data_IF_788924017279
#
_entry.id   IF_788924017279
#
_cell.length_a   1.000
_cell.length_b   1.000
_cell.length_c   1.000
_cell.angle_alpha   90.00
_cell.angle_beta   90.00
_cell.angle_gamma   90.00
#
_symmetry.space_group_name_H-M   'P 1'
#
loop_
_entity.id
_entity.type
_entity.pdbx_description
1 polymer ?
#
# COMPACT_ATOMS: atom_id res chain seq x y z
N UNK A 1 76.95 -6.04 1.90
CA UNK A 1 76.01 -6.90 1.48
C UNK A 1 75.24 -6.98 0.38
N UNK A 2 75.42 -5.69 0.10
CA UNK A 2 74.79 -5.18 -1.84
C UNK A 2 75.25 -5.07 -2.88
N UNK A 3 76.81 -5.18 -2.80
CA UNK A 3 77.56 -4.81 -3.62
C UNK A 3 78.17 -5.90 -4.35
N UNK A 4 77.73 -7.53 -3.57
CA UNK A 4 77.43 -8.52 -4.74
C UNK A 4 76.81 -8.92 -4.86
N UNK A 5 75.22 -8.78 -4.92
CA UNK A 5 74.14 -8.35 -5.23
C UNK A 5 74.28 -8.09 -6.72
N UNK A 6 74.71 -6.59 -6.49
CA UNK A 6 75.37 -6.06 -8.10
C UNK A 6 75.66 -6.38 -8.93
N UNK A 7 76.63 -6.88 -8.64
CA UNK A 7 77.95 -7.44 -9.77
C UNK A 7 77.13 -8.71 -9.80
N UNK A 8 76.53 -10.14 -8.97
CA UNK A 8 75.89 -10.75 -9.78
C UNK A 8 74.61 -10.64 -10.78
N UNK A 9 74.10 -9.61 -10.56
CA UNK A 9 73.27 -9.40 -11.12
C UNK A 9 73.55 -8.71 -12.97
N UNK A 10 74.95 -7.92 -12.67
CA UNK A 10 75.26 -7.51 -13.48
C UNK A 10 75.86 -8.54 -14.78
N UNK A 11 76.30 -9.27 -13.92
CA UNK A 11 77.61 -10.68 -14.61
C UNK A 11 76.25 -11.39 -15.52
N UNK A 12 75.28 -11.99 -14.80
CA UNK A 12 73.77 -12.53 -15.36
C UNK A 12 73.15 -11.71 -16.42
N UNK A 13 72.89 -10.72 -16.63
CA UNK A 13 72.69 -9.76 -17.57
C UNK A 13 73.61 -9.49 -18.52
N UNK A 14 75.10 -10.00 -18.35
CA UNK A 14 75.85 -9.76 -19.24
C UNK A 14 75.79 -11.23 -20.36
N UNK A 15 75.48 -12.21 -19.25
CA UNK A 15 75.72 -13.84 -19.88
C UNK A 15 74.31 -13.94 -20.78
N UNK A 16 72.99 -13.24 -20.07
CA UNK A 16 71.78 -13.92 -20.87
C UNK A 16 71.62 -13.16 -22.24
N UNK A 17 72.51 -11.87 -22.26
CA UNK A 17 73.37 -10.98 -23.41
C UNK A 17 73.72 -11.66 -24.48
N UNK A 18 74.88 -12.21 -23.67
CA UNK A 18 76.05 -12.71 -24.81
C UNK A 18 75.40 -14.13 -25.79
N UNK A 19 74.87 -14.94 -24.96
CA UNK A 19 73.73 -15.89 -24.84
C UNK A 19 72.55 -15.48 -25.42
N UNK A 20 72.38 -14.80 -26.39
CA UNK A 20 70.60 -14.55 -27.17
C UNK A 20 70.08 -15.18 -27.66
N UNK A 21 70.72 -16.01 -28.05
CA UNK A 21 69.69 -17.04 -29.11
C UNK A 21 69.04 -17.86 -28.10
N UNK A 22 70.57 -18.66 -26.45
CA UNK A 22 69.92 -19.50 -25.84
C UNK A 22 68.57 -19.07 -24.82
N UNK A 23 68.59 -17.78 -24.70
CA UNK A 23 67.73 -16.71 -23.87
C UNK A 23 66.55 -16.73 -24.49
N UNK A 24 66.22 -16.91 -25.91
CA UNK A 24 65.16 -16.41 -26.63
C UNK A 24 64.37 -17.77 -26.55
N UNK A 25 65.17 -18.99 -26.17
CA UNK A 25 64.61 -20.19 -26.51
C UNK A 25 63.93 -20.38 -25.48
N UNK A 26 64.64 -20.22 -24.18
CA UNK A 26 64.20 -20.58 -23.15
C UNK A 26 63.41 -19.40 -22.27
N UNK A 27 62.88 -18.35 -22.78
CA UNK A 27 61.60 -17.54 -23.01
C UNK A 27 60.42 -17.84 -23.47
N UNK A 28 60.80 -18.06 -24.94
CA UNK A 28 59.59 -18.81 -25.46
C UNK A 28 59.16 -20.29 -25.07
N UNK A 29 60.32 -21.50 -24.74
CA UNK A 29 59.77 -22.33 -23.87
C UNK A 29 58.70 -22.53 -22.89
N UNK A 30 58.97 -21.67 -21.96
CA UNK A 30 58.22 -21.11 -20.49
C UNK A 30 56.76 -20.28 -21.09
N UNK A 31 57.31 -19.13 -22.00
CA UNK A 31 56.07 -18.78 -22.66
C UNK A 31 54.64 -19.31 -23.13
N UNK A 32 55.63 -20.09 -23.87
CA UNK A 32 54.58 -21.19 -24.82
C UNK A 32 53.78 -22.76 -23.56
N UNK A 33 54.43 -22.50 -22.68
CA UNK A 33 53.68 -23.45 -21.42
C UNK A 33 52.81 -22.17 -20.33
N UNK A 34 53.52 -21.05 -20.70
CA UNK A 34 52.53 -20.73 -19.63
C UNK A 34 51.53 -19.25 -20.40
N UNK A 35 51.71 -19.38 -21.44
CA UNK A 35 50.29 -18.86 -22.11
C UNK A 35 49.02 -19.61 -22.45
N UNK A 36 49.44 -20.25 -22.66
CA UNK A 36 47.96 -21.24 -23.04
C UNK A 36 47.04 -21.47 -21.15
N UNK A 37 47.73 -21.42 -20.35
CA UNK A 37 47.06 -21.29 -19.18
C UNK A 37 46.43 -20.21 -18.46
N UNK A 38 47.45 -19.13 -18.92
CA UNK A 38 47.05 -17.66 -18.74
C UNK A 38 45.83 -17.37 -19.49
N UNK A 39 45.74 -17.75 -20.83
CA UNK A 39 44.65 -17.85 -21.74
C UNK A 39 43.58 -18.51 -21.06
N UNK A 40 43.63 -19.64 -20.99
CA UNK A 40 42.42 -20.55 -20.01
C UNK A 40 41.91 -20.00 -18.88
N UNK A 41 42.83 -19.56 -18.04
CA UNK A 41 42.63 -18.81 -16.88
C UNK A 41 41.79 -17.52 -17.23
N UNK A 42 42.04 -16.61 -17.76
CA UNK A 42 41.34 -15.67 -18.38
C UNK A 42 40.26 -15.59 -18.97
N UNK A 43 39.76 -16.54 -19.87
CA UNK A 43 38.47 -17.25 -20.11
C UNK A 43 37.50 -17.61 -19.49
N UNK A 44 37.96 -18.24 -18.71
CA UNK A 44 37.41 -19.05 -17.21
C UNK A 44 36.78 -18.03 -16.46
N UNK A 45 38.03 -17.01 -15.65
CA UNK A 45 37.47 -15.79 -14.52
C UNK A 45 36.50 -14.96 -15.65
N UNK A 46 37.14 -14.65 -16.49
CA UNK A 46 36.08 -13.61 -17.47
C UNK A 46 34.67 -14.17 -17.62
N UNK A 47 34.65 -15.34 -18.16
CA UNK A 47 32.99 -15.54 -18.36
C UNK A 47 32.48 -15.96 -17.49
N UNK A 48 33.15 -16.50 -15.95
CA UNK A 48 32.07 -16.86 -14.76
C UNK A 48 31.93 -14.95 -14.12
N UNK A 49 33.01 -14.31 -14.09
CA UNK A 49 32.88 -12.58 -13.66
C UNK A 49 31.34 -12.50 -14.70
N UNK A 50 31.22 -12.18 -15.67
CA UNK A 50 29.99 -11.87 -16.65
C UNK A 50 29.08 -12.89 -16.10
N UNK A 51 28.88 -13.83 -16.38
CA UNK A 51 27.69 -14.52 -15.75
C UNK A 51 27.48 -14.21 -14.26
N UNK A 52 28.28 -14.13 -13.38
CA UNK A 52 27.78 -13.22 -11.98
C UNK A 52 27.66 -12.17 -12.05
N UNK A 53 28.21 -11.17 -13.07
CA UNK A 53 27.45 -9.74 -13.15
C UNK A 53 26.14 -10.05 -13.58
N UNK A 54 26.18 -10.61 -14.64
CA UNK A 54 24.67 -10.62 -15.27
C UNK A 54 23.63 -10.77 -14.23
N UNK A 55 24.01 -12.01 -13.52
CA UNK A 55 22.77 -13.16 -12.27
C UNK A 55 22.29 -11.73 -11.15
N UNK A 56 23.56 -11.12 -10.80
CA UNK A 56 23.01 -10.35 -9.68
C UNK A 56 22.84 -8.92 -10.14
N UNK A 57 23.16 -8.66 -11.48
CA UNK A 57 22.52 -7.25 -11.86
C UNK A 57 20.86 -7.84 -12.07
N UNK A 58 20.31 -8.94 -12.77
CA UNK A 58 19.21 -9.11 -13.40
C UNK A 58 17.95 -8.53 -12.00
N UNK A 59 17.00 -7.51 -12.60
CA UNK A 59 16.01 -6.84 -11.67
C UNK A 59 14.94 -7.96 -11.20
N UNK A 60 15.05 -8.84 -11.63
CA UNK A 60 14.36 -10.02 -11.36
C UNK A 60 14.78 -10.40 -10.11
N UNK A 61 16.47 -10.87 -9.98
CA UNK A 61 17.04 -11.78 -8.56
C UNK A 61 16.76 -10.39 -7.58
N UNK A 62 16.60 -9.37 -7.83
CA UNK A 62 16.62 -8.42 -6.85
C UNK A 62 15.14 -7.85 -6.42
N UNK A 63 14.54 -8.64 -6.78
CA UNK A 63 12.89 -8.81 -6.61
C UNK A 63 12.75 -8.90 -4.90
N UNK A 64 12.53 -7.84 -4.42
CA UNK A 64 11.44 -8.48 -2.78
C UNK A 64 10.10 -8.76 -2.93
N UNK A 65 9.71 -9.80 -2.60
CA UNK A 65 8.24 -10.15 -2.60
C UNK A 65 7.78 -10.64 -1.04
N UNK A 66 6.67 -10.00 -0.73
CA UNK A 66 6.44 -10.51 0.86
C UNK A 66 6.10 -12.62 0.57
N UNK A 67 6.66 -13.11 2.00
CA UNK A 67 6.26 -14.39 2.19
C UNK A 67 4.89 -14.85 2.89
N UNK A 68 4.58 -13.74 3.20
CA UNK A 68 2.92 -13.68 3.68
C UNK A 68 2.32 -11.94 3.34
N UNK A 69 1.04 -12.62 2.90
CA UNK A 69 0.12 -10.83 2.74
C UNK A 69 -0.17 -10.41 4.04
N UNK A 70 0.25 -8.92 3.96
CA UNK A 70 0.36 -8.25 5.17
C UNK A 70 0.14 -6.88 4.58
N UNK A 71 -1.00 -6.31 5.40
CA UNK A 71 -1.67 -4.93 5.09
C UNK A 71 -0.56 -3.70 5.62
N UNK A 72 -0.16 -3.08 4.74
CA UNK A 72 1.02 -2.03 5.34
C UNK A 72 -0.07 -0.59 5.05
N UNK A 73 0.27 0.91 5.77
CA UNK A 73 -0.13 2.23 5.81
C UNK A 73 0.74 2.78 4.22
N UNK A 74 -0.27 4.01 3.67
CA UNK A 74 0.71 4.30 2.66
C UNK A 74 1.94 4.84 3.56
N UNK A 75 1.95 5.59 4.13
CA UNK A 75 3.29 5.94 5.40
C UNK A 75 4.19 5.38 4.93
N UNK A 76 3.89 4.19 5.47
CA UNK A 76 5.24 2.55 5.61
C UNK A 76 5.92 2.74 4.19
N UNK A 77 4.49 3.24 2.67
CA UNK A 77 5.41 2.70 1.60
C UNK A 77 6.31 4.15 1.41
N UNK A 78 5.71 4.72 1.80
CA UNK A 78 6.49 6.47 1.36
C UNK A 78 7.84 6.23 2.22
N UNK A 79 7.93 5.89 3.39
CA UNK A 79 9.22 5.85 4.02
C UNK A 79 10.09 4.82 3.67
N UNK A 80 9.42 3.96 2.95
CA UNK A 80 10.32 2.97 2.29
C UNK A 80 10.76 3.07 0.74
N UNK A 81 9.95 3.98 0.28
CA UNK A 81 10.53 5.03 -1.12
C UNK A 81 11.26 5.48 -1.12
N UNK A 82 11.99 6.49 0.05
CA UNK A 82 12.70 7.58 0.06
C UNK A 82 13.88 6.38 0.93
N UNK A 83 13.99 5.78 0.59
CA UNK A 83 15.39 4.88 1.45
C UNK A 83 16.66 4.70 0.06
N UNK A 84 17.58 5.02 -0.40
CA UNK A 84 18.63 4.73 -1.19
C UNK A 84 18.77 3.65 -1.55
N UNK A 85 18.99 2.86 -1.04
CA UNK A 85 19.15 1.43 -1.10
C UNK A 85 17.66 0.63 -2.00
N UNK A 86 16.82 1.11 -1.85
CA UNK A 86 15.19 0.70 -2.83
C UNK A 86 15.32 2.27 -4.01
N UNK A 87 15.24 1.26 -5.36
CA UNK A 87 15.36 1.81 -6.34
C UNK A 87 13.94 1.49 -7.07
N UNK A 88 12.55 0.80 -6.30
CA UNK A 88 11.26 1.26 -6.44
C UNK A 88 10.72 0.29 -5.51
N UNK A 89 9.45 0.62 -5.70
CA UNK A 89 8.63 0.08 -4.90
C UNK A 89 7.03 0.26 -5.46
N UNK A 90 6.32 -0.86 -5.43
CA UNK A 90 4.71 -0.67 -6.09
C UNK A 90 3.86 -1.77 -4.85
N UNK A 91 3.13 -1.06 -4.10
CA UNK A 91 1.98 -1.87 -3.60
C UNK A 91 1.52 -3.01 -4.65
N UNK A 92 0.89 -4.11 -3.70
CA UNK A 92 -0.06 -5.06 -4.70
C UNK A 92 -1.35 -5.37 -3.62
N UNK A 93 -2.37 -6.03 -4.48
CA UNK A 93 -3.52 -6.08 -4.20
C UNK A 93 -3.63 -7.83 -3.89
N UNK A 94 -4.72 -7.74 -3.35
CA UNK A 94 -5.01 -9.35 -3.40
C UNK A 94 -4.75 -10.31 -4.48
N UNK A 95 -3.79 -11.72 -4.30
CA UNK A 95 -3.05 -12.29 -5.30
C UNK A 95 -4.41 -12.66 -6.23
N UNK A 96 -6.08 -13.39 -5.81
CA UNK A 96 -7.47 -13.63 -6.24
C UNK A 96 -7.48 -12.45 -6.90
N UNK A 97 -7.73 -11.23 -6.80
CA UNK A 97 -7.79 -10.14 -7.93
C UNK A 97 -7.21 -10.06 -8.83
N UNK A 98 -5.93 -10.19 -8.57
CA UNK A 98 -4.71 -9.92 -9.53
C UNK A 98 -4.83 -11.00 -11.22
N UNK A 99 -6.28 -11.28 -11.09
CA UNK A 99 -6.41 -11.99 -12.82
C UNK A 99 -7.63 -10.98 -13.50
N UNK A 100 -7.39 -10.86 -15.16
CA UNK A 100 -8.28 -10.12 -16.06
C UNK A 100 -8.30 -11.07 -17.40
N UNK A 101 -9.54 -11.19 -17.98
CA UNK A 101 -9.14 -11.40 -19.42
C UNK A 101 -9.29 -10.03 -20.26
N UNK A 102 -8.47 -10.60 -21.29
CA UNK A 102 -7.84 -9.45 -22.50
C UNK A 102 -8.10 -10.30 -23.64
N UNK A 103 -8.15 -8.92 -24.84
CA UNK A 103 -8.15 -9.49 -26.13
C UNK A 103 -7.37 -8.32 -26.95
N UNK A 104 -7.21 -8.50 -28.18
CA UNK A 104 -6.34 -7.19 -28.82
C UNK A 104 -7.81 -6.73 -29.69
N UNK A 105 -8.13 -5.47 -29.89
CA UNK A 105 -8.56 -5.09 -31.06
C UNK A 105 -8.55 -5.10 -32.28
N UNK A 106 -9.11 -5.82 -32.99
CA UNK A 106 -8.62 -6.35 -34.70
C UNK A 106 -9.27 -5.68 -35.55
N UNK A 107 -8.65 -4.74 -36.59
CA UNK A 107 -9.59 -4.01 -37.65
C UNK A 107 -10.19 -5.06 -38.22
N UNK A 108 -9.92 -6.62 -38.01
CA UNK A 108 -10.42 -7.60 -39.25
C UNK A 108 -11.77 -8.03 -38.76
N UNK A 109 -12.91 -7.70 -39.06
CA UNK A 109 -14.06 -8.24 -38.71
C UNK A 109 -14.33 -9.67 -39.07
N UNK A 110 -13.22 -10.85 -39.18
CA UNK A 110 -13.24 -11.91 -39.34
C UNK A 110 -12.40 -12.69 -38.79
N UNK A 111 -11.88 -12.11 -38.06
CA UNK A 111 -10.80 -13.44 -36.66
C UNK A 111 -11.65 -13.42 -35.58
N UNK A 112 -11.41 -14.13 -35.73
CA UNK A 112 -11.91 -15.11 -33.72
C UNK A 112 -11.16 -14.05 -32.91
N UNK A 113 -11.29 -13.12 -32.50
CA UNK A 113 -10.56 -12.48 -31.19
C UNK A 113 -10.51 -13.41 -29.93
N UNK A 114 -9.12 -14.00 -29.44
CA UNK A 114 -8.52 -15.12 -28.71
C UNK A 114 -9.17 -13.93 -27.15
N UNK A 115 -9.97 -14.61 -26.61
CA UNK A 115 -9.47 -13.92 -24.65
C UNK A 115 -8.72 -15.20 -24.25
N UNK A 116 -7.33 -14.15 -23.62
CA UNK A 116 -6.71 -15.02 -22.89
C UNK A 116 -6.89 -14.67 -21.05
N UNK A 117 -6.79 -15.33 -20.22
CA UNK A 117 -7.12 -14.86 -18.77
C UNK A 117 -5.46 -14.14 -18.80
N UNK A 118 -4.92 -12.92 -18.01
CA UNK A 118 -3.16 -12.55 -17.62
C UNK A 118 -3.39 -12.00 -16.19
N UNK A 119 -2.50 -12.28 -15.70
CA UNK A 119 -1.83 -11.46 -14.27
C UNK A 119 -1.95 -10.20 -14.63
N UNK A 120 -2.43 -9.42 -13.50
CA UNK A 120 -2.26 -7.58 -13.78
C UNK A 120 -1.03 -7.52 -12.97
N UNK A 121 -0.21 -6.97 -12.82
CA UNK A 121 1.05 -6.48 -11.88
C UNK A 121 1.19 -5.20 -12.11
N UNK A 122 1.69 -4.58 -10.87
CA UNK A 122 1.33 -2.99 -11.10
C UNK A 122 2.80 -2.54 -11.04
N UNK A 123 2.91 -1.25 -11.95
CA UNK A 123 4.31 -0.97 -12.17
C UNK A 123 4.19 0.73 -11.61
N UNK A 124 5.43 1.41 -11.37
CA UNK A 124 5.39 2.68 -11.11
C UNK A 124 6.85 2.80 -11.26
N UNK A 125 7.05 4.55 -11.43
CA UNK A 125 7.84 5.10 -11.45
C UNK A 125 9.29 4.31 -11.13
N UNK A 126 10.79 3.93 -11.95
CA UNK A 126 11.91 3.53 -11.54
C UNK A 126 11.86 1.91 -11.58
N UNK A 127 10.57 1.59 -12.12
CA UNK A 127 10.80 -0.44 -12.60
C UNK A 127 11.63 -0.71 -13.41
N UNK A 128 12.87 -0.96 -13.25
CA UNK A 128 14.00 -1.52 -13.87
C UNK A 128 13.47 -2.58 -14.67
N UNK A 129 12.81 -3.78 -13.78
CA UNK A 129 12.20 -4.79 -14.95
C UNK A 129 11.39 -4.44 -16.17
N UNK A 130 10.87 -3.01 -16.19
CA UNK A 130 10.27 -2.60 -17.60
C UNK A 130 11.48 -1.83 -18.45
N UNK A 131 11.73 -0.78 -17.50
CA UNK A 131 12.94 -0.30 -18.44
C UNK A 131 14.16 -1.20 -18.96
N UNK A 132 14.65 -1.92 -17.99
CA UNK A 132 16.07 -3.01 -18.79
C UNK A 132 15.29 -4.04 -20.28
N UNK A 133 14.21 -4.32 -20.03
CA UNK A 133 13.72 -4.66 -21.07
C UNK A 133 12.69 -4.51 -22.05
N UNK A 134 13.42 -2.96 -22.81
CA UNK A 134 12.79 -2.79 -23.56
C UNK A 134 11.63 -1.83 -23.74
N UNK A 135 11.06 -1.66 -22.61
CA UNK A 135 9.37 -0.75 -22.48
C UNK A 135 9.80 -0.32 -21.53
N UNK A 136 8.68 1.34 -21.81
CA UNK A 136 8.45 2.32 -21.23
C UNK A 136 7.53 2.04 -19.95
N UNK A 137 7.66 2.54 -18.77
CA UNK A 137 6.77 2.83 -17.98
C UNK A 137 5.60 3.69 -18.24
N UNK A 138 4.08 1.93 -18.29
CA UNK A 138 2.62 3.22 -18.81
C UNK A 138 2.64 4.10 -18.05
N UNK A 139 1.58 5.05 -18.85
CA UNK A 139 0.87 5.51 -18.12
C UNK A 139 -0.51 5.14 -17.53
N UNK A 140 -1.84 5.94 -17.07
CA UNK A 140 -2.90 5.47 -16.85
C UNK A 140 -4.04 4.74 -17.75
N UNK A 141 -3.60 5.02 -18.79
CA UNK A 141 -4.21 4.17 -19.98
C UNK A 141 -3.54 3.58 -20.58
N UNK A 142 -2.64 3.00 -20.05
CA UNK A 142 -1.65 2.43 -20.83
C UNK A 142 -1.39 0.64 -20.08
N UNK A 143 -0.29 0.08 -21.02
CA UNK A 143 0.05 -1.26 -20.22
C UNK A 143 1.01 -1.40 -21.26
N UNK A 144 2.22 -2.80 -20.94
CA UNK A 144 2.90 -3.26 -20.72
C UNK A 144 2.82 -4.79 -20.75
N UNK A 145 3.14 -5.63 -21.83
CA UNK A 145 2.81 -6.60 -21.96
C UNK A 145 4.12 -7.71 -21.40
N UNK A 146 4.03 -8.83 -21.16
CA UNK A 146 5.01 -10.04 -21.11
C UNK A 146 5.28 -10.56 -22.76
N UNK A 147 6.49 -11.28 -22.90
CA UNK A 147 6.78 -11.70 -24.55
C UNK A 147 5.28 -12.95 -24.38
N UNK A 148 5.50 -13.65 -23.55
CA UNK A 148 4.10 -14.90 -23.59
C UNK A 148 2.65 -14.29 -23.50
N UNK A 149 2.54 -13.26 -23.08
CA UNK A 149 0.99 -12.30 -23.16
C UNK A 149 1.03 -12.29 -24.63
N UNK A 150 1.48 -11.06 -25.26
CA UNK A 150 2.17 -10.27 -26.61
C UNK A 150 1.71 -11.59 -27.50
N UNK A 151 2.45 -12.51 -27.48
CA UNK A 151 2.57 -13.95 -28.51
C UNK A 151 1.35 -14.79 -28.54
N UNK A 152 0.25 -15.56 -27.40
CA UNK A 152 -0.58 -15.75 -27.34
C UNK A 152 -2.24 -14.77 -27.64
N UNK A 153 -1.65 -13.74 -27.26
CA UNK A 153 -3.18 -12.35 -27.69
C UNK A 153 -2.55 -12.06 -29.24
N UNK A 154 -1.50 -12.18 -29.99
CA UNK A 154 -1.58 -12.10 -31.23
C UNK A 154 -0.89 -9.98 -31.35
N UNK A 155 -0.66 -9.45 -30.08
CA UNK A 155 -0.39 -8.50 -29.67
C UNK A 155 0.90 -7.60 -30.06
N UNK A 156 0.69 -6.53 -30.60
CA UNK A 156 1.75 -5.38 -30.64
C UNK A 156 1.83 -4.09 -29.94
N UNK A 157 3.22 -3.48 -29.67
CA UNK A 157 3.43 -2.28 -29.62
C UNK A 157 2.43 -1.25 -30.00
N UNK A 158 1.63 -0.34 -30.05
CA UNK A 158 0.36 0.53 -30.84
C UNK A 158 -0.78 0.00 -30.53
N UNK A 159 -1.05 -1.33 -30.25
CA UNK A 159 -2.61 -1.98 -30.11
C UNK A 159 -2.91 -1.44 -29.14
N UNK A 160 -4.63 -1.87 -29.29
CA UNK A 160 -5.52 -1.36 -27.92
C UNK A 160 -6.02 -3.11 -27.48
N UNK A 161 -5.64 -3.00 -26.45
CA UNK A 161 -6.11 -4.32 -25.73
C UNK A 161 -7.60 -3.94 -24.94
N UNK A 162 -8.20 -4.66 -25.10
CA UNK A 162 -9.48 -4.64 -24.38
C UNK A 162 -10.02 -6.05 -22.93
N UNK A 163 -9.79 -5.11 -21.85
CA UNK A 163 -9.68 -5.76 -20.57
C UNK A 163 -11.27 -5.90 -19.98
N UNK A 164 -11.72 -7.30 -19.59
CA UNK A 164 -12.42 -7.26 -19.05
C UNK A 164 -12.53 -7.87 -17.32
N UNK A 165 -13.21 -7.20 -16.53
CA UNK A 165 -12.70 -7.84 -15.53
C UNK A 165 -14.00 -8.55 -15.36
N UNK A 166 -14.16 -10.05 -14.64
CA UNK A 166 -15.80 -10.49 -14.68
C UNK A 166 -15.43 -10.74 -12.74
N UNK A 167 -16.83 -10.18 -12.14
CA UNK A 167 -17.38 -10.77 -10.63
C UNK A 167 -18.52 -11.32 -10.58
N UNK A 168 -19.04 -12.17 -9.70
CA UNK A 168 -20.10 -12.83 -9.71
C UNK A 168 -20.58 -12.44 -7.76
N UNK A 169 -22.21 -11.26 -8.03
CA UNK A 169 -22.41 -10.80 -7.13
C UNK A 169 -23.77 -11.29 -7.30
N UNK A 170 -24.56 -10.88 -6.32
CA UNK A 170 -26.02 -11.22 -6.45
C UNK A 170 -27.24 -12.27 -7.01
N UNK A 171 -26.02 -13.62 -7.85
CA UNK A 171 -26.16 -14.20 -8.40
C UNK A 171 -26.24 -14.32 -9.86
N UNK A 172 -26.07 -12.67 -10.02
CA UNK A 172 -25.65 -12.49 -11.46
C UNK A 172 -24.06 -12.74 -11.37
N UNK A 173 -23.61 -12.42 -12.79
CA UNK A 173 -22.53 -11.98 -13.56
C UNK A 173 -22.23 -10.61 -13.91
N UNK A 174 -20.92 -9.97 -13.60
CA UNK A 174 -21.22 -8.43 -14.40
C UNK A 174 -19.52 -8.10 -14.39
N UNK A 175 -19.72 -7.31 -15.46
CA UNK A 175 -18.29 -7.03 -16.30
C UNK A 175 -18.14 -5.79 -16.32
N UNK A 176 -16.68 -5.65 -15.55
CA UNK A 176 -16.48 -4.41 -16.22
C UNK A 176 -15.19 -4.33 -16.92
N UNK A 177 -15.78 -3.43 -18.32
CA UNK A 177 -14.82 -3.36 -19.34
C UNK A 177 -13.34 -2.12 -18.74
N UNK A 178 -12.54 -1.93 -19.68
CA UNK A 178 -11.73 -0.76 -19.88
C UNK A 178 -10.74 -1.27 -20.92
N UNK A 179 -10.08 -0.58 -21.50
CA UNK A 179 -9.63 -0.20 -22.90
C UNK A 179 -7.78 0.39 -22.37
N UNK A 180 -6.72 -0.47 -22.41
CA UNK A 180 -5.42 -0.01 -22.91
C UNK A 180 -4.57 0.18 -23.90
N UNK A 181 -3.71 1.30 -24.51
CA UNK A 181 -3.12 1.28 -24.96
C UNK A 181 -1.28 0.04 -24.57
N UNK A 182 -1.31 -0.33 -25.41
CA UNK A 182 -0.06 -1.23 -25.50
C UNK A 182 1.20 -0.40 -25.51
N UNK A 183 1.74 -0.56 -24.79
CA UNK A 183 3.15 0.31 -25.23
C UNK A 183 4.61 -0.01 -25.61
N UNK A 184 4.62 -1.04 -24.73
CA UNK A 184 5.59 -2.06 -25.51
C UNK A 184 5.52 -3.62 -25.00
N UNK A 185 6.15 -4.34 -25.80
CA UNK A 185 6.00 -5.86 -25.12
C UNK A 185 7.89 -6.13 -24.56
N UNK A 186 7.80 -6.72 -23.78
CA UNK A 186 8.74 -6.85 -22.58
C UNK A 186 9.69 -8.21 -23.20
N UNK A 187 10.87 -8.09 -23.07
CA UNK A 187 11.92 -9.37 -23.58
C UNK A 187 11.72 -10.53 -22.99
N UNK A 188 11.90 -11.86 -23.49
CA UNK A 188 11.10 -13.15 -22.92
C UNK A 188 11.87 -13.67 -21.24
N UNK A 189 12.97 -12.48 -21.55
CA UNK A 189 13.28 -12.91 -20.14
C UNK A 189 12.95 -11.79 -19.16
N UNK A 190 12.55 -11.27 -19.00
CA UNK A 190 11.47 -10.64 -18.04
C UNK A 190 10.24 -11.57 -17.33
N UNK A 191 9.72 -12.09 -17.80
CA UNK A 191 8.64 -13.20 -17.05
C UNK A 191 8.36 -14.16 -18.34
N UNK A 192 8.07 -15.70 -18.02
CA UNK A 192 7.37 -16.78 -18.64
C UNK A 192 6.26 -16.67 -18.35
N UNK A 193 5.32 -16.26 -17.47
CA UNK A 193 4.08 -15.46 -17.05
C UNK A 193 3.12 -14.64 -18.09
N UNK A 194 1.81 -15.38 -18.44
CA UNK A 194 1.39 -14.15 -19.34
C UNK A 194 0.51 -12.91 -17.93
N UNK A 195 1.42 -12.07 -18.49
CA UNK A 195 1.23 -10.85 -17.58
C UNK A 195 1.08 -9.65 -18.36
N UNK A 196 0.07 -8.43 -17.81
CA UNK A 196 0.07 -7.14 -17.85
C UNK A 196 0.42 -6.33 -17.01
N UNK A 197 1.44 -5.42 -17.25
CA UNK A 197 2.07 -4.45 -16.41
C UNK A 197 0.72 -3.30 -16.41
N UNK A 198 0.76 -2.47 -15.41
CA UNK A 198 -0.12 -1.11 -15.43
C UNK A 198 0.17 -0.84 -14.12
N UNK A 199 -0.50 0.40 -14.24
CA UNK A 199 -0.56 1.55 -13.35
C UNK A 199 -1.28 1.02 -11.65
N UNK A 200 -0.99 1.45 -10.89
CA UNK A 200 -1.61 0.64 -9.54
C UNK A 200 -2.80 0.63 -9.81
N UNK A 201 -3.30 2.21 -9.85
CA UNK A 201 -4.86 2.76 -10.21
C UNK A 201 -5.57 1.80 -10.42
N UNK A 202 -4.99 1.00 -11.63
CA UNK A 202 -5.98 0.12 -12.79
C UNK A 202 -6.10 -1.03 -11.70
N UNK A 203 -5.28 -1.76 -11.21
CA UNK A 203 -5.10 -3.12 -9.97
C UNK A 203 -6.08 -2.64 -9.07
N UNK A 204 -6.30 -1.33 -8.62
CA UNK A 204 -7.09 -1.11 -7.18
C UNK A 204 -8.80 -0.98 -7.42
N UNK A 205 -8.92 -0.56 -8.52
CA UNK A 205 -10.02 -0.43 -9.91
C UNK A 205 -10.52 -1.99 -9.97
N UNK A 206 -9.38 -2.54 -10.46
CA UNK A 206 -9.86 -3.86 -10.77
C UNK A 206 -10.63 -4.35 -9.32
N UNK A 207 -9.66 -4.42 -8.30
CA UNK A 207 -10.15 -5.33 -6.86
C UNK A 207 -11.43 -4.38 -6.35
N UNK A 208 -11.58 -3.06 -6.13
CA UNK A 208 -12.37 -2.29 -5.60
C UNK A 208 -13.59 -3.46 -6.75
N UNK A 209 -14.23 -3.42 -7.96
CA UNK A 209 -15.00 -3.81 -8.53
C UNK A 209 -15.27 -5.37 -8.63
N UNK A 210 -14.08 -5.89 -7.95
CA UNK A 210 -13.89 -7.66 -7.58
C UNK A 210 -15.21 -7.91 -6.41
N UNK A 211 -14.73 -6.43 -5.40
CA UNK A 211 -15.30 -6.59 -4.26
C UNK A 211 -16.23 -5.95 -4.34
N UNK A 212 -17.14 -5.93 -5.19
CA UNK A 212 -18.49 -5.25 -5.32
C UNK A 212 -18.67 -3.83 -5.16
N UNK A 213 -17.38 -3.04 -5.06
CA UNK A 213 -17.46 -1.55 -5.04
C UNK A 213 -17.68 -1.05 -6.59
N UNK A 214 -18.41 0.32 -6.62
CA UNK A 214 -18.51 0.86 -7.98
C UNK A 214 -16.92 1.48 -8.08
N UNK A 215 -17.11 1.77 -8.84
CA UNK A 215 -15.05 2.30 -10.01
C UNK A 215 -15.98 3.13 -11.26
N UNK A 216 -16.21 4.65 -10.20
CA UNK A 216 -17.04 5.83 -11.48
C UNK A 216 -15.83 5.84 -12.44
N UNK A 217 -14.65 6.26 -11.79
CA UNK A 217 -13.88 6.43 -13.10
C UNK A 217 -13.93 5.73 -14.46
N UNK A 218 -14.64 4.42 -14.60
CA UNK A 218 -14.54 3.26 -15.41
C UNK A 218 -16.09 3.34 -15.49
N UNK A 219 -16.82 3.86 -15.09
CA UNK A 219 -18.21 3.55 -15.29
C UNK A 219 -18.56 2.48 -14.83
N UNK A 220 -17.87 1.47 -13.95
CA UNK A 220 -18.47 0.54 -13.61
C UNK A 220 -19.54 0.34 -12.00
N UNK A 221 -20.59 -0.26 -12.27
CA UNK A 221 -21.69 -0.05 -11.35
C UNK A 221 -21.07 -1.13 -10.33
N UNK A 222 -21.54 -0.51 -8.97
CA UNK A 222 -21.22 -1.00 -7.55
C UNK A 222 -21.73 -0.39 -6.45
N UNK A 223 -21.58 -1.24 -5.31
CA UNK A 223 -22.05 -0.23 -3.50
C UNK A 223 -20.87 0.65 -3.71
N UNK A 224 -21.26 1.95 -3.22
CA UNK A 224 -20.27 3.04 -2.97
C UNK A 224 -19.77 2.30 -1.40
N UNK A 225 -18.24 2.45 -1.39
CA UNK A 225 -17.50 1.67 -0.63
C UNK A 225 -17.87 2.10 0.74
N UNK A 226 -19.19 1.76 2.26
CA UNK A 226 -19.01 2.04 3.09
C UNK A 226 -18.05 1.82 3.70
N UNK A 227 -17.30 3.22 4.49
CA UNK A 227 -16.68 3.19 5.50
C UNK A 227 -16.81 2.38 6.08
N UNK A 228 -16.42 1.47 6.99
CA UNK A 228 -17.04 1.00 8.70
C UNK A 228 -16.97 1.49 8.86
N UNK A 229 -18.04 2.62 10.62
CA UNK A 229 -16.88 3.56 11.20
C UNK A 229 -15.82 2.74 12.34
N UNK A 230 -15.00 2.81 12.71
CA UNK A 230 -13.67 2.63 13.35
C UNK A 230 -13.52 3.73 14.35
N UNK A 231 -13.19 3.04 15.88
CA UNK A 231 -13.05 3.59 17.22
C UNK A 231 -11.75 3.78 18.07
N UNK A 232 -11.43 4.45 18.44
CA UNK A 232 -10.12 4.28 19.29
C UNK A 232 -10.58 3.61 21.07
N UNK A 233 -11.71 4.22 21.04
CA UNK A 233 -12.53 3.57 22.40
C UNK A 233 -14.13 3.61 22.35
N UNK A 234 -14.80 3.44 23.50
CA UNK A 234 -16.03 3.60 24.12
C UNK A 234 -16.17 4.51 24.92
N UNK A 235 -16.89 5.27 25.53
CA UNK A 235 -17.43 5.96 26.71
C UNK A 235 -18.65 4.99 26.90
N UNK A 236 -18.11 4.53 28.07
CA UNK A 236 -19.37 4.09 28.90
C UNK A 236 -20.16 5.02 29.98
N UNK A 237 -21.57 5.66 29.99
CA UNK A 237 -22.32 5.48 30.82
C UNK A 237 -23.21 5.18 31.54
N UNK A 238 -22.60 4.96 33.23
CA UNK A 238 -23.90 3.86 33.56
C UNK A 238 -24.17 4.97 35.42
N UNK A 239 -25.38 4.31 35.39
CA UNK A 239 -26.18 5.01 36.70
C UNK A 239 -25.45 4.65 37.99
N UNK A 240 -25.06 4.11 38.12
CA UNK A 240 -24.38 3.04 39.29
C UNK A 240 -22.70 2.62 38.68
N UNK A 241 -21.78 2.51 39.80
CA UNK A 241 -20.26 2.52 39.49
C UNK A 241 -20.26 0.72 39.64
N UNK A 242 -19.61 0.01 38.35
CA UNK A 242 -19.17 -1.64 38.40
C UNK A 242 -18.60 -1.46 39.66
N UNK A 243 -18.54 -3.04 39.80
CA UNK A 243 -17.74 -3.90 40.66
C UNK A 243 -16.79 -4.73 39.99
N UNK A 244 -15.54 -4.22 40.61
CA UNK A 244 -14.38 -5.07 39.98
C UNK A 244 -14.19 -6.10 38.82
N UNK A 245 -15.22 -7.39 38.96
CA UNK A 245 -15.59 -8.02 38.00
C UNK A 245 -16.16 -8.02 36.75
N UNK A 246 -16.69 -6.87 37.08
CA UNK A 246 -17.61 -6.44 36.01
C UNK A 246 -16.78 -5.77 35.04
N UNK A 247 -16.05 -4.42 35.56
CA UNK A 247 -15.03 -3.85 35.23
C UNK A 247 -13.50 -4.95 34.22
N UNK A 248 -13.56 -6.09 34.70
CA UNK A 248 -12.66 -7.29 34.29
C UNK A 248 -13.62 -7.56 33.08
N UNK A 249 -14.82 -7.92 33.42
CA UNK A 249 -15.53 -8.19 32.40
C UNK A 249 -15.54 -7.51 30.76
N UNK A 250 -15.91 -6.39 31.13
CA UNK A 250 -15.65 -5.43 30.05
C UNK A 250 -14.28 -4.83 29.05
N UNK A 251 -13.18 -5.73 29.38
CA UNK A 251 -12.09 -5.69 28.59
C UNK A 251 -11.46 -7.10 28.08
N UNK A 252 -12.09 -8.13 29.10
CA UNK A 252 -11.62 -9.63 28.74
C UNK A 252 -12.43 -10.13 27.47
N UNK A 253 -11.77 -10.33 26.36
CA UNK A 253 -12.38 -11.21 25.21
C UNK A 253 -13.29 -10.19 24.80
N UNK A 254 -13.23 -8.36 24.42
CA UNK A 254 -14.43 -7.80 23.90
C UNK A 254 -13.37 -6.52 22.92
N UNK A 255 -12.34 -6.92 22.84
CA UNK A 255 -11.33 -5.84 21.97
C UNK A 255 -11.13 -4.73 22.63
N UNK A 256 -11.33 -4.59 23.76
CA UNK A 256 -10.59 -3.03 24.34
C UNK A 256 -9.76 -4.04 25.12
N UNK A 257 -9.15 -3.04 25.52
CA UNK A 257 -7.40 -3.64 26.11
C UNK A 257 -7.22 -2.23 27.37
N UNK A 258 -8.01 -1.39 27.70
CA UNK A 258 -7.77 -0.59 28.93
C UNK A 258 -9.17 -0.02 29.19
N UNK A 259 -9.08 0.22 30.32
CA UNK A 259 -10.32 0.75 31.49
C UNK A 259 -10.00 1.81 31.96
N UNK A 260 -10.55 2.84 32.17
CA UNK A 260 -10.61 4.08 32.93
C UNK A 260 -11.66 4.90 33.62
N UNK A 261 -11.53 4.56 34.94
CA UNK A 261 -13.06 5.74 35.14
C UNK A 261 -12.82 7.38 35.23
N UNK A 262 -13.30 7.73 34.43
CA UNK A 262 -13.63 9.57 34.21
C UNK A 262 -14.57 10.45 35.14
N UNK A 263 -13.63 11.21 34.92
CA UNK A 263 -14.56 12.26 35.72
C UNK A 263 -15.44 13.67 34.50
N UNK A 264 -16.57 13.75 34.74
CA UNK A 264 -16.90 14.77 34.05
C UNK A 264 -16.10 16.08 33.42
N UNK A 265 -15.33 16.24 34.28
CA UNK A 265 -13.92 17.26 33.37
C UNK A 265 -13.15 16.56 32.59
N UNK A 266 -12.57 15.83 32.97
CA UNK A 266 -11.85 14.50 31.86
C UNK A 266 -12.23 14.54 31.06
N UNK A 267 -13.88 13.95 30.46
CA UNK A 267 -14.65 14.29 29.47
C UNK A 267 -14.90 15.20 28.44
N UNK A 268 -14.81 16.24 29.07
CA UNK A 268 -15.12 17.50 28.61
C UNK A 268 -14.00 17.60 27.70
N UNK A 269 -12.56 17.92 28.30
CA UNK A 269 -11.11 17.95 28.04
C UNK A 269 -11.04 16.88 26.65
N UNK A 270 -11.13 15.83 26.82
CA UNK A 270 -11.04 14.30 26.36
C UNK A 270 -12.70 14.27 24.81
N UNK A 271 -13.63 14.92 24.72
CA UNK A 271 -14.75 14.32 24.10
C UNK A 271 -15.45 15.44 24.01
N UNK A 272 -15.04 16.57 24.95
CA UNK A 272 -15.70 18.20 24.53
C UNK A 272 -17.27 18.01 25.37
N UNK A 273 -17.42 17.40 25.66
CA UNK A 273 -19.01 17.82 26.57
C UNK A 273 -19.17 17.58 28.10
N UNK A 274 -20.01 17.85 28.51
CA UNK A 274 -20.32 18.15 30.14
C UNK A 274 -21.82 16.78 30.29
N UNK A 275 -21.83 16.20 31.27
CA UNK A 275 -22.90 15.12 31.88
C UNK A 275 -23.15 15.52 33.11
N UNK A 276 -24.47 15.71 33.39
CA UNK A 276 -25.16 15.67 34.48
C UNK A 276 -24.53 15.17 35.67
N UNK A 277 -24.45 15.60 36.91
CA UNK A 277 -23.89 15.31 38.31
C UNK A 277 -24.49 13.92 38.44
N UNK A 278 -23.56 12.70 39.08
CA UNK A 278 -24.28 11.55 39.28
C UNK A 278 -24.02 10.73 39.07
N UNK A 279 -23.53 10.49 37.40
CA UNK A 279 -23.55 9.39 36.44
C UNK A 279 -21.85 8.91 36.84
N UNK A 280 -21.52 7.60 36.50
CA UNK A 280 -20.20 6.59 36.68
C UNK A 280 -19.61 7.06 34.79
N UNK A 281 -18.80 6.96 34.45
CA UNK A 281 -18.15 7.12 33.65
C UNK A 281 -16.77 6.18 33.17
N UNK A 282 -17.18 5.50 32.53
CA UNK A 282 -15.76 4.30 31.78
C UNK A 282 -15.49 4.82 30.41
N UNK A 283 -13.85 4.75 30.21
CA UNK A 283 -13.51 4.83 28.87
C UNK A 283 -12.78 3.72 28.76
N UNK A 284 -13.46 2.70 27.71
CA UNK A 284 -13.00 1.86 27.10
C UNK A 284 -11.62 2.17 25.61
N UNK A 285 -10.75 1.60 25.80
CA UNK A 285 -9.34 2.25 24.40
C UNK A 285 -9.00 0.84 24.41
N UNK A 286 -8.43 1.22 22.66
CA UNK A 286 -7.77 -0.08 22.22
C UNK A 286 -6.43 1.03 22.29
N UNK A 287 -5.67 -0.17 22.43
CA UNK A 287 -4.07 0.09 21.78
C UNK A 287 -3.34 -0.59 20.36
N UNK A 288 -4.02 -1.51 20.06
CA UNK A 288 -3.44 -1.84 18.64
C UNK A 288 -4.23 -1.31 17.20
N UNK A 289 -5.56 -1.98 17.88
CA UNK A 289 -6.36 -2.33 16.52
C UNK A 289 -7.91 -1.47 16.83
N UNK A 290 -8.06 -0.35 16.42
CA UNK A 290 -9.12 0.24 16.13
C UNK A 290 -10.57 -0.60 16.54
N UNK A 291 -11.24 -0.52 17.24
CA UNK A 291 -12.84 -1.34 17.65
C UNK A 291 -13.83 -0.58 16.46
N UNK A 292 -14.41 -1.70 16.11
CA UNK A 292 -15.67 -2.08 15.06
C UNK A 292 -16.71 -1.89 15.85
N UNK A 293 -17.91 -2.16 14.92
CA UNK A 293 -19.41 -2.32 15.52
C UNK A 293 -19.69 -3.26 16.49
N UNK A 294 -18.95 -4.64 16.06
CA UNK A 294 -18.77 -5.70 16.43
C UNK A 294 -18.48 -6.00 18.15
N UNK A 295 -17.41 -5.14 18.24
CA UNK A 295 -16.90 -4.69 19.45
C UNK A 295 -17.76 -3.77 20.54
N UNK A 296 -18.39 -2.60 19.81
CA UNK A 296 -19.77 -1.96 20.68
C UNK A 296 -21.03 -3.08 20.76
N UNK A 297 -21.23 -3.90 19.98
CA UNK A 297 -22.32 -5.02 20.55
C UNK A 297 -21.83 -5.95 21.50
N UNK A 298 -20.23 -6.23 21.56
CA UNK A 298 -20.15 -7.22 22.74
C UNK A 298 -20.24 -6.17 23.66
N UNK A 299 -19.65 -5.49 24.20
CA UNK A 299 -20.18 -4.60 25.36
C UNK A 299 -21.55 -4.06 25.47
N UNK A 300 -22.02 -3.84 24.38
CA UNK A 300 -23.73 -3.99 25.00
C UNK A 300 -24.72 -5.23 25.49
N UNK A 301 -23.81 -6.21 24.52
CA UNK A 301 -24.30 -7.72 24.94
C UNK A 301 -24.09 -7.90 26.77
N UNK A 302 -23.08 -7.45 26.92
CA UNK A 302 -22.57 -8.07 28.36
C UNK A 302 -22.75 -6.44 29.55
N UNK A 303 -23.54 -5.45 28.98
CA UNK A 303 -23.91 -4.59 30.09
C UNK A 303 -25.79 -4.46 29.84
N UNK A 304 -26.27 -5.41 29.24
CA UNK A 304 -27.38 -5.43 29.24
C UNK A 304 -28.07 -5.21 31.06
N UNK A 305 -29.31 -4.83 31.06
CA UNK A 305 -29.67 -4.55 32.31
C UNK A 305 -28.99 -3.23 33.30
N UNK A 306 -28.07 -2.79 32.78
CA UNK A 306 -27.15 -1.95 33.49
C UNK A 306 -27.54 -0.34 33.09
N UNK A 307 -28.24 -0.39 32.13
CA UNK A 307 -29.06 1.27 31.27
C UNK A 307 -28.06 2.01 30.86
N UNK A 308 -27.06 0.75 30.45
CA UNK A 308 -25.53 1.26 29.74
C UNK A 308 -25.61 2.30 28.56
N UNK A 309 -25.28 2.98 28.41
CA UNK A 309 -25.19 4.38 27.57
C UNK A 309 -23.83 4.25 26.67
N UNK A 310 -23.68 3.78 25.51
CA UNK A 310 -22.42 3.67 24.76
C UNK A 310 -22.37 4.26 23.81
N UNK A 311 -21.26 5.53 23.88
CA UNK A 311 -20.70 6.20 22.95
C UNK A 311 -19.59 5.93 22.10
N UNK A 312 -19.57 5.74 20.96
CA UNK A 312 -17.95 5.53 20.38
C UNK A 312 -17.47 6.32 20.51
N UNK A 313 -15.90 6.30 20.12
CA UNK A 313 -15.21 7.58 20.65
C UNK A 313 -14.35 7.27 19.88
N UNK A 314 -13.53 8.75 19.44
CA UNK A 314 -12.33 8.95 18.58
C UNK A 314 -11.57 9.36 18.94
N UNK A 315 -9.87 9.67 19.24
CA UNK A 315 -9.10 10.24 19.64
C UNK A 315 -9.29 11.53 18.87
N UNK A 316 -9.06 12.69 19.41
CA UNK A 316 -8.95 14.52 19.17
C UNK A 316 -8.90 14.22 17.29
N UNK A 317 -9.59 14.15 16.45
CA UNK A 317 -9.26 14.77 15.69
C UNK A 317 -8.78 15.71 14.76
N UNK A 318 -7.28 16.02 14.33
CA UNK A 318 -6.53 17.15 13.93
C UNK A 318 -7.41 17.29 12.40
N UNK A 319 -7.89 18.48 11.68
CA UNK A 319 -7.98 18.94 10.76
C UNK A 319 -7.48 20.14 10.09
N UNK A 320 -6.83 20.32 9.10
CA UNK A 320 -6.21 21.82 8.40
C UNK A 320 -7.38 21.81 7.89
N UNK A 321 -7.53 23.29 7.37
CA UNK A 321 -7.65 24.32 6.32
C UNK A 321 -6.87 24.65 5.52
N UNK A 322 -7.11 24.10 4.14
CA UNK A 322 -5.81 24.80 3.45
C UNK A 322 -6.43 25.56 2.52
N UNK A 323 -5.97 26.32 1.70
CA UNK A 323 -6.61 27.15 0.97
C UNK A 323 -6.20 26.15 -0.81
N UNK A 324 -6.54 26.91 -1.74
CA UNK A 324 -6.54 26.23 -3.48
C UNK A 324 -4.99 26.18 -3.65
N UNK A 325 -4.54 27.15 -2.77
CA UNK A 325 -2.50 26.86 -2.84
C UNK A 325 -1.92 26.01 -2.30
N UNK A 326 -3.03 25.14 -1.21
CA UNK A 326 -2.45 24.29 -0.26
C UNK A 326 -1.58 24.81 0.79
N UNK A 327 -1.86 25.84 1.19
CA UNK A 327 -1.56 26.61 2.52
C UNK A 327 -1.88 26.48 3.60
N UNK A 328 -1.56 26.13 4.87
CA UNK A 328 -2.86 26.27 6.04
C UNK A 328 -3.08 27.26 6.22
N UNK A 329 -4.54 27.52 6.51
CA UNK A 329 -5.11 28.79 6.96
C UNK A 329 -5.21 27.98 8.73
N UNK A 330 -5.92 27.32 9.26
CA UNK A 330 -6.21 27.03 10.36
C UNK A 330 -5.65 25.54 10.75
N UNK A 331 -5.70 25.16 11.97
CA UNK A 331 -5.74 24.10 12.18
C UNK A 331 -6.98 23.95 13.48
N UNK A 332 -8.06 22.78 13.15
CA UNK A 332 -9.33 22.66 13.90
C UNK A 332 -9.29 21.21 14.32
N UNK A 333 -9.66 21.31 15.78
CA UNK A 333 -9.54 19.96 16.56
C UNK A 333 -11.27 19.87 16.37
N UNK A 334 -11.26 18.57 15.80
CA UNK A 334 -12.44 17.74 15.60
C UNK A 334 -12.92 16.93 16.51
N UNK A 335 -14.58 17.01 17.35
CA UNK A 335 -14.11 16.38 18.28
C UNK A 335 -15.29 15.16 17.81
N UNK A 336 -15.04 13.97 17.47
CA UNK A 336 -16.47 13.26 16.99
C UNK A 336 -17.15 12.16 18.55
N UNK A 337 -18.50 12.88 18.49
CA UNK A 337 -19.73 12.21 19.20
C UNK A 337 -20.54 11.60 18.19
N UNK A 338 -20.96 10.36 18.27
CA UNK A 338 -22.38 10.09 17.64
C UNK A 338 -22.82 9.59 18.60
N UNK A 339 -24.33 10.52 19.11
CA UNK A 339 -25.13 10.42 20.03
C UNK A 339 -26.20 10.58 19.33
N UNK A 340 -27.39 9.48 19.55
CA UNK A 340 -29.12 10.35 19.15
C UNK A 340 -29.41 11.14 20.13
N UNK A 341 -29.80 12.37 19.39
CA UNK A 341 -30.45 13.53 20.16
C UNK A 341 -31.16 13.26 21.72
N UNK A 342 -32.43 12.34 21.37
CA UNK A 342 -32.93 11.54 22.57
C UNK A 342 -32.10 11.12 23.78
N UNK A 343 -31.09 10.59 23.64
CA UNK A 343 -30.04 9.69 24.57
C UNK A 343 -28.90 11.13 24.66
N UNK A 344 -29.01 12.01 24.45
CA UNK A 344 -27.89 13.33 24.32
C UNK A 344 -28.93 14.13 25.64
N UNK A 345 -30.08 14.17 25.54
CA UNK A 345 -30.88 15.01 26.42
C UNK A 345 -31.22 13.73 27.70
N UNK A 346 -31.12 12.63 27.88
CA UNK A 346 -31.74 11.42 28.74
C UNK A 346 -30.14 11.91 29.70
N UNK A 347 -29.14 11.94 29.40
CA UNK A 347 -27.47 12.13 29.92
C UNK A 347 -27.44 13.74 30.12
N UNK A 348 -28.31 14.70 30.39
CA UNK A 348 -28.18 16.27 30.66
C UNK A 348 -26.53 16.33 29.28
N UNK A 349 -26.86 16.12 28.66
CA UNK A 349 -25.06 16.16 27.98
C UNK A 349 -25.07 17.96 27.16
N UNK A 350 -24.01 18.34 27.71
CA UNK A 350 -24.20 19.98 27.37
C UNK A 350 -22.69 20.22 26.82
N UNK A 351 -22.29 20.88 25.67
CA UNK A 351 -23.01 21.07 24.22
C UNK A 351 -24.13 19.87 23.90
N UNK A 352 -25.94 19.93 24.09
CA UNK A 352 -26.24 18.67 22.72
C UNK A 352 -25.68 18.62 21.41
N UNK A 353 -24.97 17.75 20.82
CA UNK A 353 -23.92 17.31 19.92
C UNK A 353 -25.18 17.45 18.90
N UNK A 354 -25.36 18.62 18.24
CA UNK A 354 -26.64 18.42 16.92
C UNK A 354 -25.85 18.42 15.99
N UNK A 355 -25.91 17.11 15.30
CA UNK A 355 -25.95 16.67 13.76
C UNK A 355 -26.95 17.08 13.12
N UNK A 356 -27.02 18.03 12.19
CA UNK A 356 -28.32 18.79 11.99
C UNK A 356 -29.18 17.72 11.29
N UNK A 357 -30.38 17.47 11.40
CA UNK A 357 -31.30 17.32 10.90
C UNK A 357 -31.75 18.36 9.86
N UNK A 358 -31.10 18.34 8.85
CA UNK A 358 -31.71 18.80 7.65
C UNK A 358 -31.96 17.86 6.75
N UNK A 359 -33.04 17.33 6.62
CA UNK A 359 -34.05 16.62 5.45
C UNK A 359 -33.65 16.74 4.31
N UNK A 360 -32.45 16.86 3.45
CA UNK A 360 -33.13 17.11 2.05
C UNK A 360 -34.57 16.51 1.42
N UNK A 361 -35.32 17.45 1.17
CA UNK A 361 -36.42 17.12 0.89
C UNK A 361 -36.42 16.75 -0.77
N UNK A 362 -36.21 15.26 -0.93
CA UNK A 362 -36.20 14.84 -2.48
C UNK A 362 -35.46 13.20 -2.27
N UNK A 363 -34.86 13.10 -1.14
CA UNK A 363 -34.06 11.44 -1.55
C UNK A 363 -34.48 10.57 -0.09
N UNK A 364 -34.52 9.75 0.10
CA UNK A 364 -34.60 8.63 1.19
C UNK A 364 -33.22 7.97 0.98
N UNK A 365 -32.65 8.58 1.54
CA UNK A 365 -31.02 8.20 2.23
C UNK A 365 -30.77 8.94 3.03
N UNK A 366 -30.35 7.85 3.95
CA UNK A 366 -29.84 7.70 5.70
C UNK A 366 -28.91 7.91 6.12
N UNK A 367 -27.58 8.48 5.15
CA UNK A 367 -26.45 8.01 5.96
C UNK A 367 -25.27 9.25 4.93
N UNK A 368 -25.95 10.26 5.04
CA UNK A 368 -24.55 11.34 4.73
C UNK A 368 -24.41 12.47 5.40
N UNK A 369 -22.88 12.98 5.88
CA UNK A 369 -22.61 13.45 7.03
C UNK A 369 -22.65 15.41 6.46
N UNK A 370 -23.33 15.96 7.45
CA UNK A 370 -23.30 17.30 7.33
C UNK A 370 -22.43 18.09 8.59
N UNK A 371 -21.90 19.02 8.00
CA UNK A 371 -20.58 19.76 8.93
C UNK A 371 -20.94 21.17 9.39
N UNK A 372 -20.72 21.47 11.11
CA UNK A 372 -21.06 22.69 10.77
C UNK A 372 -19.95 23.08 11.97
N UNK A 373 -19.25 24.59 11.87
CA UNK A 373 -18.43 25.34 12.28
C UNK A 373 -18.82 25.28 13.62
N UNK A 374 -18.14 24.79 14.73
CA UNK A 374 -18.45 25.60 16.31
C UNK A 374 -17.97 26.86 16.21
N UNK A 375 -18.39 27.88 16.33
CA UNK A 375 -17.90 28.73 17.15
C UNK A 375 -17.81 28.61 18.56
N UNK A 376 -16.98 28.37 18.99
CA UNK A 376 -16.07 28.75 19.81
C UNK A 376 -16.13 30.42 20.27
N UNK A 377 -16.96 30.83 20.92
CA UNK A 377 -16.77 32.15 21.44
C UNK A 377 -15.63 32.01 22.74
N UNK A 378 -14.47 33.26 21.66
CA UNK A 378 -13.17 33.60 22.50
C UNK A 378 -13.99 34.14 23.89
N UNK A 379 -13.85 33.93 25.09
CA UNK A 379 -14.15 34.27 26.40
C UNK A 379 -12.90 35.01 26.78
N UNK A 380 -11.96 36.00 26.02
CA UNK A 380 -11.00 36.64 26.87
C UNK A 380 -11.15 38.08 26.41
N UNK A 381 -11.26 38.67 26.83
CA UNK A 381 -11.38 40.36 27.58
C UNK A 381 -12.33 40.93 28.40
N UNK A 382 -12.03 41.01 29.63
CA UNK A 382 -12.50 41.71 30.49
C UNK A 382 -11.12 42.04 31.94
N UNK A 383 -9.56 42.67 31.51
CA UNK A 383 -9.10 43.15 32.50
C UNK A 383 -8.87 44.59 32.03
N UNK A 384 -9.31 45.43 32.51
CA UNK A 384 -9.38 46.77 32.06
C UNK A 384 -10.35 47.96 32.71
#
# INVERSE_FOLDING_TARGET
MGDHLGIVFQLSRADLRHEWVLTICLIMAVTAVLSPLMILFGLKFGTIEVLRFRLVQDPRNREMRPLTSKSFTKEWFNKLRSREDVSFIVPTTRQISASVEARVTGDSVNEVQKKIALNIIPTDDGDRLIMENGASIPTIDQCVLTNAAAEELGAKSGDTLFVTVKRYRSSRYEKGQLSLKVTGVLSERASTLKSIYVRLEILEAVESFKDGQAVPEYGWEGSTPKAYPRYDGLVVILPKKLNKVEEFKLINNSGFTKIELMTTEELLERAGYLLSPGKTIYLLSTKRKPAGNENVRSIRSRLRGFEAILIPWVRGLNAELVDNSNHVLTTLSLLSLSIPLEKAVAIGMVPIPTWGSEVDAGVNNSDTTQWRKNHVTEKYQNTG
#
